data_IF_377851324455
#
_entry.id   IF_377851324455
#
_cell.length_a   1.000
_cell.length_b   1.000
_cell.length_c   1.000
_cell.angle_alpha   90.00
_cell.angle_beta   90.00
_cell.angle_gamma   90.00
#
_symmetry.space_group_name_H-M   'P 1'
#
loop_
_entity.id
_entity.type
_entity.pdbx_description
1 polymer ?
#
# COMPACT_ATOMS: atom_id res chain seq x y z
N UNK A 1 14.44 5.10 16.85
CA UNK A 1 15.16 4.26 15.12
C UNK A 1 16.11 3.18 15.59
N UNK A 2 16.07 3.02 15.90
CA UNK A 2 16.91 1.34 15.86
C UNK A 2 15.29 0.52 16.05
N UNK A 3 14.65 0.94 17.26
CA UNK A 3 13.94 0.05 17.44
C UNK A 3 12.78 -0.26 16.12
N UNK A 4 12.80 0.94 15.54
CA UNK A 4 11.63 0.62 14.81
C UNK A 4 11.64 0.35 13.67
N UNK A 5 13.16 0.19 13.40
CA UNK A 5 13.82 -0.32 12.15
C UNK A 5 13.75 -1.97 12.68
N UNK A 6 13.75 -2.18 13.90
CA UNK A 6 13.71 -4.05 13.82
C UNK A 6 12.39 -3.88 13.97
N UNK A 7 11.18 -3.56 14.49
CA UNK A 7 10.05 -3.23 14.65
C UNK A 7 9.47 -3.48 12.94
N UNK A 8 9.77 -3.00 12.35
CA UNK A 8 9.51 -2.87 10.55
C UNK A 8 10.01 -4.41 10.17
N UNK A 9 11.46 -4.48 10.39
CA UNK A 9 11.42 -5.93 9.36
C UNK A 9 11.16 -6.90 10.08
N UNK A 10 10.95 -7.03 11.06
CA UNK A 10 9.80 -8.23 12.04
C UNK A 10 8.80 -8.24 11.10
N UNK A 11 8.27 -7.44 11.11
CA UNK A 11 6.78 -7.20 10.06
C UNK A 11 6.40 -8.01 9.05
N UNK A 12 7.30 -7.36 8.23
CA UNK A 12 7.53 -7.40 6.60
C UNK A 12 8.37 -8.62 6.04
N UNK A 13 9.25 -9.57 7.15
CA UNK A 13 9.70 -11.09 7.15
C UNK A 13 9.00 -11.85 7.46
N UNK A 14 7.59 -11.71 8.16
CA UNK A 14 7.07 -12.29 8.75
C UNK A 14 6.17 -13.63 7.79
N UNK A 15 6.14 -14.22 8.30
CA UNK A 15 4.94 -15.65 7.17
C UNK A 15 3.56 -14.79 7.34
N UNK A 16 3.34 -14.28 8.17
CA UNK A 16 2.03 -13.50 7.92
C UNK A 16 2.03 -12.28 6.68
N UNK A 17 2.57 -11.28 6.62
CA UNK A 17 2.89 -10.64 5.71
C UNK A 17 3.51 -11.44 4.35
N UNK A 18 4.10 -12.40 3.89
CA UNK A 18 3.54 -13.45 3.04
C UNK A 18 2.50 -13.79 2.54
N UNK A 19 1.65 -14.20 3.72
CA UNK A 19 0.57 -14.36 3.16
C UNK A 19 -0.34 -12.82 2.84
N UNK A 20 -0.62 -12.20 3.68
CA UNK A 20 -1.22 -10.84 3.24
C UNK A 20 -0.86 -10.52 1.84
N UNK A 21 0.65 -10.19 1.89
CA UNK A 21 1.00 -9.73 0.20
C UNK A 21 0.08 -10.69 -0.79
N UNK A 22 0.51 -11.50 -0.43
CA UNK A 22 0.08 -12.98 -1.77
C UNK A 22 -1.65 -12.37 -2.10
N UNK A 23 -2.43 -12.25 -1.13
CA UNK A 23 -3.65 -11.67 -1.05
C UNK A 23 -3.94 -10.69 -2.07
N UNK A 24 -3.59 -9.76 -1.45
CA UNK A 24 -3.32 -8.20 -2.06
C UNK A 24 -3.08 -8.57 -3.72
N UNK A 25 -2.12 -8.95 -3.92
CA UNK A 25 -1.88 -9.62 -5.43
C UNK A 25 -2.72 -10.56 -5.69
N UNK A 26 -3.38 -11.23 -5.45
CA UNK A 26 -4.55 -11.95 -6.11
C UNK A 26 -5.66 -11.09 -5.89
N UNK A 27 -6.18 -10.78 -5.19
CA UNK A 27 -7.26 -9.89 -5.41
C UNK A 27 -7.27 -8.84 -6.41
N UNK A 28 -5.87 -8.21 -6.45
CA UNK A 28 -5.99 -6.77 -7.49
C UNK A 28 -4.81 -7.29 -8.25
N UNK A 29 -4.58 -7.98 -8.72
CA UNK A 29 -3.60 -8.08 -9.79
C UNK A 29 -2.60 -7.07 -10.27
N UNK A 30 -3.50 -5.83 -10.66
CA UNK A 30 -2.66 -4.90 -11.40
C UNK A 30 -2.54 -3.57 -10.72
N UNK A 31 -1.13 -2.77 -11.41
CA UNK A 31 -0.73 -1.66 -10.69
C UNK A 31 -1.97 -0.64 -10.66
N UNK A 32 -1.93 -0.07 -9.55
CA UNK A 32 -3.46 0.84 -9.10
C UNK A 32 -2.80 2.03 -9.70
N UNK A 33 -1.55 2.39 -10.00
CA UNK A 33 -1.03 3.86 -10.26
C UNK A 33 -1.00 3.76 -11.87
N UNK A 34 -0.91 2.25 -12.36
CA UNK A 34 -0.95 2.36 -13.85
C UNK A 34 -2.02 2.35 -14.19
N UNK A 35 -3.49 1.69 -13.54
CA UNK A 35 -4.60 1.75 -13.76
C UNK A 35 -5.26 3.31 -13.88
N UNK A 36 -4.97 4.25 -12.80
CA UNK A 36 -5.20 5.48 -12.66
C UNK A 36 -5.03 5.82 -14.08
N UNK A 37 -3.85 5.69 -14.79
CA UNK A 37 -3.41 6.64 -15.88
C UNK A 37 -3.60 6.14 -17.56
N UNK A 38 -4.91 4.87 -17.05
CA UNK A 38 -5.23 4.28 -18.09
C UNK A 38 -4.48 2.86 -18.52
N UNK A 39 -3.30 2.68 -17.54
CA UNK A 39 -2.52 1.36 -18.56
C UNK A 39 -2.86 0.49 -17.64
N UNK A 40 -2.70 -0.76 -18.94
CA UNK A 40 -3.08 -1.73 -17.62
C UNK A 40 -1.64 -2.81 -17.31
N UNK A 41 -1.33 -2.56 -16.44
CA UNK A 41 -0.21 -3.06 -16.17
C UNK A 41 0.20 -4.38 -14.12
N UNK A 42 0.59 -5.24 -14.91
CA UNK A 42 0.71 -6.18 -13.53
C UNK A 42 1.28 -5.30 -12.30
N UNK A 43 0.68 -5.47 -11.32
CA UNK A 43 1.71 -5.43 -9.64
C UNK A 43 2.32 -6.28 -9.29
N UNK A 44 3.42 -5.98 -8.93
CA UNK A 44 4.65 -6.73 -8.83
C UNK A 44 4.73 -6.75 -7.53
N UNK A 45 4.44 -5.80 -6.42
CA UNK A 45 5.25 -5.07 -4.93
C UNK A 45 3.67 -4.52 -4.56
N UNK A 46 3.66 -4.71 -2.98
CA UNK A 46 2.63 -4.23 -2.42
C UNK A 46 3.10 -2.82 -1.19
N UNK A 47 2.71 -2.23 -1.55
CA UNK A 47 3.10 -0.56 -0.96
C UNK A 47 2.14 -0.01 0.04
N UNK A 48 2.88 -0.11 1.54
CA UNK A 48 2.31 0.57 2.33
C UNK A 48 1.92 1.92 1.97
N UNK A 49 0.58 2.23 2.09
CA UNK A 49 0.00 3.74 1.99
C UNK A 49 0.74 4.57 2.85
N UNK A 50 0.55 4.46 4.17
CA UNK A 50 0.81 5.01 5.14
C UNK A 50 1.63 3.73 5.73
N UNK A 51 3.50 4.75 5.71
CA UNK A 51 4.74 4.14 5.60
C UNK A 51 4.61 3.55 7.08
N UNK A 52 5.13 2.26 6.96
CA UNK A 52 4.83 2.30 8.51
C UNK A 52 6.46 2.83 9.37
N UNK A 53 7.26 3.23 8.98
CA UNK A 53 8.14 3.69 9.64
C UNK A 53 7.48 5.02 10.55
N UNK A 54 6.73 5.51 9.65
CA UNK A 54 6.46 6.79 10.48
C UNK A 54 5.34 6.92 11.78
N UNK A 55 5.14 5.87 11.90
CA UNK A 55 4.55 5.83 13.26
C UNK A 55 5.20 4.97 14.48
N UNK A 56 5.25 5.18 15.61
CA UNK A 56 5.97 4.97 16.76
C UNK A 56 5.83 3.67 17.41
N UNK A 57 4.53 3.86 17.34
CA UNK A 57 3.84 2.57 18.19
C UNK A 57 3.96 1.78 17.14
N UNK A 58 4.74 0.38 18.68
CA UNK A 58 4.81 -0.95 17.85
C UNK A 58 3.08 -1.69 17.27
N UNK A 59 2.39 -1.46 18.57
CA UNK A 59 0.80 -2.38 18.18
C UNK A 59 0.55 -1.38 16.94
N UNK A 60 0.75 -0.12 16.20
CA UNK A 60 -0.20 0.67 15.37
C UNK A 60 0.56 0.26 13.99
N UNK A 61 1.49 -0.25 13.95
CA UNK A 61 2.82 -0.39 13.37
C UNK A 61 1.90 -1.85 12.43
N UNK A 62 2.10 -2.83 13.30
CA UNK A 62 1.31 -4.00 13.06
C UNK A 62 0.22 -3.80 12.77
N UNK A 63 -0.69 -3.35 13.15
CA UNK A 63 -2.08 -2.99 12.72
C UNK A 63 -1.98 -2.09 11.00
N UNK A 64 -1.20 -1.61 10.86
CA UNK A 64 -0.56 -0.88 9.14
C UNK A 64 -0.30 -1.75 8.73
N UNK A 65 0.84 -2.56 8.93
CA UNK A 65 1.35 -3.33 7.94
C UNK A 65 0.44 -4.49 7.32
N UNK A 66 -0.54 -5.23 8.03
CA UNK A 66 -1.63 -5.95 7.24
C UNK A 66 -3.04 -5.27 7.47
N UNK A 67 -3.12 -4.08 7.17
CA UNK A 67 -4.31 -3.87 6.94
C UNK A 67 -4.25 -3.68 5.21
N UNK A 68 -5.56 -4.32 4.91
CA UNK A 68 -5.92 -4.52 3.80
C UNK A 68 -6.07 -2.51 2.82
N UNK A 69 -6.18 -2.22 3.72
CA UNK A 69 -6.91 -0.42 3.22
C UNK A 69 -5.93 0.34 3.13
N UNK A 70 -4.69 0.03 3.77
CA UNK A 70 -3.27 0.61 3.45
C UNK A 70 -2.20 -0.24 2.99
N UNK A 71 -2.91 -1.14 1.99
CA UNK A 71 -1.87 -1.56 0.85
C UNK A 71 -2.32 -1.36 -0.49
N UNK A 72 -1.56 -1.11 -0.65
CA UNK A 72 -1.62 -1.00 -2.73
C UNK A 72 -0.37 -2.22 -3.34
N UNK A 73 -1.63 -2.53 -4.92
CA UNK A 73 0.15 -2.92 -5.69
C UNK A 73 -0.18 -2.25 -6.60
N UNK A 74 1.39 -2.57 -6.65
CA UNK A 74 2.05 -1.45 -7.57
C UNK A 74 2.92 -2.12 -8.56
N UNK A 75 3.47 -1.87 -9.88
CA UNK A 75 4.24 -2.38 -10.44
C UNK A 75 5.62 -1.75 -9.80
N UNK A 76 7.02 -2.33 -10.07
CA UNK A 76 8.31 -1.31 -9.66
C UNK A 76 8.28 -0.06 -9.72
N UNK A 77 8.28 0.18 -10.92
CA UNK A 77 8.19 1.54 -11.11
C UNK A 77 7.55 2.72 -10.11
N UNK A 78 6.01 2.49 -10.25
CA UNK A 78 5.44 3.08 -9.45
C UNK A 78 5.14 3.17 -8.28
N UNK A 79 6.27 1.65 -7.48
CA UNK A 79 6.51 1.96 -6.42
C UNK A 79 7.19 2.65 -6.14
N UNK A 80 8.97 2.39 -6.98
CA UNK A 80 10.11 3.49 -6.88
C UNK A 80 9.62 4.82 -6.66
N UNK A 81 8.48 5.26 -7.74
CA UNK A 81 8.68 6.27 -7.70
C UNK A 81 7.75 7.22 -6.54
N UNK A 82 6.91 6.43 -6.01
CA UNK A 82 6.26 6.84 -4.96
C UNK A 82 7.18 6.66 -3.62
N UNK A 83 8.20 6.43 -3.37
CA UNK A 83 9.05 5.85 -2.63
C UNK A 83 10.03 7.39 -2.84
N UNK A 84 10.62 7.69 -3.85
CA UNK A 84 10.69 9.09 -4.10
C UNK A 84 9.98 10.31 -3.74
N UNK A 85 8.83 10.51 -3.47
CA UNK A 85 8.04 11.45 -3.36
C UNK A 85 7.88 11.19 -1.86
N UNK A 86 8.19 10.19 -1.18
CA UNK A 86 8.12 10.38 0.47
C UNK A 86 9.43 10.92 0.69
N UNK A 87 10.43 11.20 -0.13
CA UNK A 87 12.09 11.15 0.01
C UNK A 87 12.10 13.13 -0.07
N UNK A 88 11.09 13.55 -0.84
CA UNK A 88 10.91 14.60 -1.18
C UNK A 88 9.83 15.27 -0.20
N UNK A 89 8.51 14.61 -0.08
CA UNK A 89 7.72 15.12 0.61
C UNK A 89 7.71 15.94 2.10
N UNK A 90 8.75 14.69 2.77
CA UNK A 90 8.45 14.67 3.84
C UNK A 90 7.21 13.62 4.65
N UNK A 91 7.66 12.75 5.58
CA UNK A 91 6.24 12.00 6.28
C UNK A 91 5.20 12.55 6.05
N UNK A 92 5.09 13.96 6.61
CA UNK A 92 4.00 14.12 7.14
C UNK A 92 2.78 14.46 5.67
N UNK A 93 3.86 15.26 4.88
CA UNK A 93 3.03 15.65 3.42
C UNK A 93 2.71 14.04 2.66
N UNK A 94 3.85 13.42 2.99
CA UNK A 94 3.45 11.74 2.10
C UNK A 94 1.93 11.25 2.83
N UNK A 95 2.06 11.50 4.57
CA UNK A 95 1.11 11.00 5.24
C UNK A 95 -0.15 11.64 4.31
N UNK A 96 -0.40 12.33 4.44
CA UNK A 96 -1.99 13.21 3.83
C UNK A 96 -2.44 12.86 2.46
N UNK A 97 -0.64 13.38 1.65
CA UNK A 97 -1.49 12.20 0.24
C UNK A 97 -1.63 11.41 0.36
N UNK A 98 -0.82 10.04 0.85
CA UNK A 98 -1.25 8.91 0.66
C UNK A 98 -2.69 8.29 1.24
N UNK A 99 -2.96 9.40 2.31
CA UNK A 99 -4.53 8.72 2.83
C UNK A 99 -5.78 9.39 1.90
N UNK A 100 -5.66 10.23 1.11
CA UNK A 100 -6.54 10.39 -0.07
C UNK A 100 -6.39 9.69 -1.02
N UNK A 101 -5.24 9.33 -1.39
CA UNK A 101 -5.00 7.91 -2.33
C UNK A 101 -5.50 7.06 -2.10
N UNK A 102 -5.82 6.78 -0.37
CA UNK A 102 -6.13 5.34 0.19
C UNK A 102 -7.84 5.40 0.07
N UNK A 103 -8.06 6.85 0.51
CA UNK A 103 -9.67 6.79 0.04
C UNK A 103 -10.55 6.76 -1.24
N UNK A 104 -9.56 7.63 -1.70
CA UNK A 104 -9.72 7.51 -3.66
C UNK A 104 -10.02 5.94 -3.98
N UNK A 105 -8.73 5.50 -3.61
CA UNK A 105 -9.05 4.11 -4.09
C UNK A 105 -9.59 2.86 -3.58
N UNK A 106 -10.04 3.44 -2.35
CA UNK A 106 -10.81 2.16 -1.97
C UNK A 106 -12.55 2.71 -2.62
N UNK A 107 -12.57 3.79 -2.53
CA UNK A 107 -14.16 4.14 -3.55
C UNK A 107 -13.82 2.99 -4.72
N UNK A 108 -12.84 3.56 -5.10
CA UNK A 108 -12.68 2.74 -6.94
C UNK A 108 -12.91 1.81 -6.80
N UNK A 109 -11.77 1.31 -6.12
CA UNK A 109 -11.25 -0.02 -6.37
C UNK A 109 -12.30 -1.42 -5.18
N UNK A 110 -12.33 -0.85 -4.26
CA UNK A 110 -13.16 -1.77 -3.22
C UNK A 110 -14.49 -1.86 -3.44
N UNK A 111 -14.66 -0.65 -4.08
CA UNK A 111 -16.50 -1.00 -4.86
C UNK A 111 -17.39 -0.84 -3.80
N UNK A 112 -17.41 0.68 -2.87
CA UNK A 112 -18.39 0.36 -2.60
C UNK A 112 -19.22 1.11 -2.84
N UNK A 113 -20.57 0.38 -3.49
CA UNK A 113 -21.00 0.93 -4.20
C UNK A 113 -20.84 -0.19 -5.53
N UNK A 114 -20.23 -0.12 -6.15
CA UNK A 114 -19.78 -0.86 -7.18
C UNK A 114 -19.07 -2.41 -7.71
N UNK A 115 -20.37 -2.74 -6.59
CA UNK A 115 -20.15 -4.18 -6.71
C UNK A 115 -20.14 -4.72 -7.90
N UNK A 116 -21.26 -4.24 -9.02
CA UNK A 116 -20.86 -4.90 -9.91
C UNK A 116 -19.50 -4.83 -10.57
N UNK A 117 -18.48 -5.09 -9.67
CA UNK A 117 -17.94 -5.28 -10.21
C UNK A 117 -16.74 -4.60 -11.03
N UNK A 118 -17.22 -4.17 -10.70
CA UNK A 118 -15.89 -3.26 -10.92
C UNK A 118 -14.94 -4.73 -11.97
N UNK A 119 -14.24 -4.60 -12.56
CA UNK A 119 -13.20 -5.07 -13.27
C UNK A 119 -12.60 -5.78 -12.28
N UNK A 120 -12.67 -6.10 -11.37
CA UNK A 120 -12.57 -6.93 -10.96
C UNK A 120 -10.36 -7.05 -11.13
N UNK A 121 -10.14 -6.44 -10.80
CA UNK A 121 -8.97 -6.22 -11.23
C UNK A 121 -9.03 -7.84 -9.71
#
# INVERSE_FOLDING_TARGET
>A
MRQRRKDYRKLINSTRWQRVRAEVLARRPLCADCWERGIVRPAREVHHIIPLESVTDAARMASLAYDPLNLVGLCRECHLRRHAELGKGGAAAAKARNREDSEAFCRRMLGVGTEEGGPGF
#
